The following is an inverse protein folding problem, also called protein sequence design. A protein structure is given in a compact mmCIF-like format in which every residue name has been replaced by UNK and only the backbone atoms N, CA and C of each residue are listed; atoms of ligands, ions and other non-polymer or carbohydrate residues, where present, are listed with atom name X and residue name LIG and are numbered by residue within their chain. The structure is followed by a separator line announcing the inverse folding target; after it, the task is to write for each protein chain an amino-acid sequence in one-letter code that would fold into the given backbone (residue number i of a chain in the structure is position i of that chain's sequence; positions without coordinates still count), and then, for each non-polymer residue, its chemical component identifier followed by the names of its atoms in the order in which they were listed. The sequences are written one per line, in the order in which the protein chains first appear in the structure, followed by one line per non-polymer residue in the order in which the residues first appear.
data_IF_248433682278
#
_entry.id   IF_248433682278
#
_cell.length_a   1.000
_cell.length_b   1.000
_cell.length_c   1.000
_cell.angle_alpha   90.00
_cell.angle_beta   90.00
_cell.angle_gamma   90.00
#
_symmetry.space_group_name_H-M   'P 1'
#
loop_
_entity.id
_entity.type
_entity.pdbx_description
1 polymer ?
#
# COMPACT_ATOMS: atom_id res chain seq x y z
N UNK A 1 -15.07 -2.39 -15.79
CA UNK A 1 -14.54 -3.69 -16.01
C UNK A 1 -12.72 -3.45 -15.47
N UNK A 2 -12.52 -2.34 -15.08
CA UNK A 2 -11.75 -1.98 -14.16
C UNK A 2 -11.32 -3.06 -12.66
N UNK A 3 -12.11 -2.88 -11.99
CA UNK A 3 -12.13 -3.42 -10.78
C UNK A 3 -11.65 -4.77 -10.26
N UNK A 4 -12.10 -5.56 -11.26
CA UNK A 4 -11.71 -6.97 -10.74
C UNK A 4 -10.37 -7.23 -11.23
N UNK A 5 -9.85 -6.64 -12.15
CA UNK A 5 -8.22 -7.08 -12.65
C UNK A 5 -7.18 -5.82 -11.37
N UNK A 6 -7.82 -4.83 -11.00
CA UNK A 6 -7.28 -4.51 -10.35
C UNK A 6 -7.40 -5.36 -8.76
N UNK A 7 -8.35 -5.75 -8.90
CA UNK A 7 -8.57 -7.14 -7.49
C UNK A 7 -7.67 -7.94 -7.57
N UNK A 8 -7.44 -8.88 -8.97
CA UNK A 8 -6.49 -9.98 -9.15
C UNK A 8 -4.96 -9.29 -9.02
N UNK A 9 -4.49 -8.10 -9.48
CA UNK A 9 -3.43 -7.73 -9.22
C UNK A 9 -3.09 -7.46 -7.96
N UNK A 10 -3.71 -7.18 -7.78
CA UNK A 10 -3.57 -6.61 -5.90
C UNK A 10 -3.86 -8.09 -5.45
N UNK A 11 -4.42 -9.10 -5.19
CA UNK A 11 -4.41 -10.26 -4.82
C UNK A 11 -2.93 -11.42 -5.10
N UNK A 12 -2.43 -11.28 -6.32
CA UNK A 12 -1.47 -11.77 -7.01
C UNK A 12 0.26 -11.48 -6.05
N UNK A 13 -0.10 -9.96 -5.85
CA UNK A 13 1.04 -8.98 -5.28
C UNK A 13 1.20 -9.13 -3.73
N UNK A 14 -0.11 -9.69 -3.48
CA UNK A 14 -0.03 -9.99 -1.99
C UNK A 14 0.47 -11.74 -1.66
N UNK A 15 -0.23 -12.51 -2.66
CA UNK A 15 0.42 -13.64 -2.45
C UNK A 15 1.95 -13.77 -2.79
N UNK A 16 2.35 -13.06 -3.03
CA UNK A 16 3.92 -12.61 -3.42
C UNK A 16 4.92 -12.44 -2.52
N UNK A 17 4.58 -11.32 -1.53
CA UNK A 17 5.45 -10.69 -0.87
C UNK A 17 4.30 -10.36 0.74
N UNK A 18 5.27 -11.05 1.45
CA UNK A 18 4.21 -11.14 2.80
C UNK A 18 4.51 -9.85 3.83
N UNK A 19 4.87 -8.65 3.07
CA UNK A 19 4.91 -7.53 3.40
C UNK A 19 3.36 -6.77 3.14
N UNK A 20 2.94 -7.09 1.88
CA UNK A 20 1.83 -6.81 1.27
C UNK A 20 0.23 -7.35 1.93
N UNK A 21 0.70 -8.69 2.82
CA UNK A 21 -0.37 -9.36 3.46
C UNK A 21 -0.96 -8.51 4.48
N UNK A 22 -1.79 -8.32 4.81
CA UNK A 22 -2.46 -7.59 6.32
C UNK A 22 -2.07 -8.91 7.31
N UNK A 23 -1.52 -8.13 8.21
CA UNK A 23 -0.62 -8.52 9.56
C UNK A 23 -1.02 -7.86 10.86
N UNK A 24 -1.47 -8.17 11.96
CA UNK A 24 -1.88 -7.56 12.95
C UNK A 24 -0.62 -7.01 13.57
N UNK A 25 -0.74 -5.44 14.07
CA UNK A 25 0.13 -5.03 14.17
C UNK A 25 1.16 -5.53 16.03
N UNK A 26 2.24 -4.96 16.42
CA UNK A 26 2.48 -5.15 17.82
C UNK A 26 1.24 -5.03 19.09
N UNK A 27 0.34 -4.31 18.89
CA UNK A 27 -0.82 -4.07 19.84
C UNK A 27 -2.00 -4.87 19.11
N UNK A 28 -2.16 -5.65 18.30
CA UNK A 28 -3.11 -6.43 17.79
C UNK A 28 -4.04 -5.74 17.17
N UNK A 29 -4.11 -4.85 16.85
CA UNK A 29 -4.71 -4.10 15.95
C UNK A 29 -4.22 -4.64 14.15
N UNK A 30 -5.73 -4.43 13.52
CA UNK A 30 -5.22 -4.71 12.30
C UNK A 30 -4.39 -3.64 11.93
N UNK A 31 -3.33 -4.20 11.17
CA UNK A 31 -2.36 -3.09 10.50
C UNK A 31 -3.51 -2.69 9.03
N UNK A 32 -2.91 -1.71 8.79
CA UNK A 32 -3.05 -1.06 7.07
C UNK A 32 -3.01 -2.10 6.27
N UNK A 33 -4.82 -1.77 5.74
CA UNK A 33 -5.11 -2.62 4.68
C UNK A 33 -4.04 -2.84 3.38
N UNK A 34 -3.72 -3.73 3.06
CA UNK A 34 -2.63 -4.06 1.75
C UNK A 34 -3.37 -2.97 0.33
N UNK A 35 -4.53 -2.94 0.20
CA UNK A 35 -5.09 -2.12 -0.71
C UNK A 35 -4.59 -0.55 -0.66
N UNK A 36 -4.69 0.03 1.12
CA UNK A 36 -3.66 1.13 1.49
C UNK A 36 -2.78 1.41 0.85
N UNK A 37 -1.55 0.20 0.93
CA UNK A 37 -0.17 0.25 0.94
C UNK A 37 -0.36 -0.17 -0.51
N UNK A 38 -1.09 -0.79 -1.10
CA UNK A 38 -0.85 -0.84 -2.89
C UNK A 38 -1.08 1.13 -3.44
N UNK A 39 -2.68 1.35 -3.05
CA UNK A 39 -2.69 2.49 -3.41
C UNK A 39 -1.81 3.36 -3.13
N UNK A 40 -0.73 3.65 -2.08
CA UNK A 40 -0.03 4.74 -1.54
C UNK A 40 0.95 4.55 -2.73
N UNK A 41 1.62 3.38 -3.27
CA UNK A 41 2.69 3.25 -4.04
C UNK A 41 2.05 3.77 -5.12
N UNK A 42 1.35 3.08 -6.06
CA UNK A 42 1.09 3.81 -7.10
C UNK A 42 0.80 5.20 -7.63
N UNK A 43 0.30 5.83 -6.23
CA UNK A 43 0.29 7.42 -6.12
C UNK A 43 1.29 8.22 -6.61
N UNK A 44 2.35 7.30 -5.41
CA UNK A 44 3.81 8.01 -6.15
C UNK A 44 4.41 7.73 -6.89
N UNK A 45 4.37 6.74 -7.50
CA UNK A 45 4.78 6.53 -8.86
C UNK A 45 3.59 6.97 -10.45
N UNK A 46 2.50 7.33 -10.20
CA UNK A 46 1.88 7.82 -10.82
C UNK A 46 1.58 9.38 -11.15
N UNK A 47 2.08 9.84 -9.74
CA UNK A 47 1.85 11.78 -9.61
C UNK A 47 3.06 12.27 -9.24
N UNK A 48 4.29 11.26 -9.19
CA UNK A 48 5.60 11.92 -8.32
C UNK A 48 5.47 12.38 -6.91
N UNK A 49 4.20 12.27 -6.19
CA UNK A 49 3.76 12.44 -5.50
C UNK A 49 5.00 12.46 -4.05
N UNK A 50 5.13 13.13 -2.93
CA UNK A 50 6.35 13.21 -1.88
C UNK A 50 5.34 12.40 -0.69
N UNK A 51 5.86 11.11 -0.21
CA UNK A 51 5.43 10.62 0.65
C UNK A 51 4.48 11.16 1.76
N UNK A 52 5.21 12.89 2.11
CA UNK A 52 4.27 13.93 2.85
C UNK A 52 3.16 13.87 2.31
N UNK A 53 2.79 13.84 1.27
CA UNK A 53 1.43 14.70 0.44
C UNK A 53 0.27 13.35 0.40
N UNK A 54 0.86 12.39 0.85
CA UNK A 54 -0.17 10.82 0.93
C UNK A 54 -1.10 11.00 2.34
N UNK A 55 0.09 11.13 3.31
CA UNK A 55 -0.47 11.25 4.62
C UNK A 55 -1.90 12.03 4.39
N UNK A 56 -2.38 12.97 3.50
CA UNK A 56 -3.41 14.00 3.51
C UNK A 56 -4.50 12.96 2.66
N UNK A 57 -4.44 11.92 2.17
CA UNK A 57 -5.01 11.32 1.31
C UNK A 57 -5.42 9.72 1.66
N UNK A 58 -4.67 9.19 2.55
CA UNK A 58 -4.73 7.76 3.12
C UNK A 58 -4.30 7.85 4.08
N UNK A 59 -4.18 8.68 4.99
CA UNK A 59 -3.92 8.86 6.89
C UNK A 59 -2.30 8.31 7.15
N UNK A 60 -1.37 7.74 6.28
CA UNK A 60 -0.37 6.90 6.53
C UNK A 60 0.90 7.65 6.80
N UNK A 61 1.74 7.51 7.67
CA UNK A 61 2.54 8.19 8.28
C UNK A 61 3.98 7.52 7.15
N UNK A 62 4.73 8.93 6.67
CA UNK A 62 5.67 9.11 5.76
C UNK A 62 6.84 7.59 6.22
N UNK A 63 6.86 7.09 6.94
CA UNK A 63 8.18 6.45 6.54
C UNK A 63 7.40 4.90 6.33
N UNK A 64 6.15 4.18 6.08
CA UNK A 64 4.62 3.35 5.86
C UNK A 64 4.92 3.80 4.24
N UNK A 65 4.82 5.17 3.81
CA UNK A 65 4.51 5.21 2.50
C UNK A 65 6.18 4.81 1.91
N UNK A 66 7.28 5.51 1.98
CA UNK A 66 8.31 5.41 1.74
C UNK A 66 8.95 3.31 1.90
N UNK A 67 8.08 2.86 2.46
CA UNK A 67 8.42 1.48 2.78
C UNK A 67 7.35 0.89 2.03
N UNK A 68 6.45 1.46 1.24
CA UNK A 68 5.25 0.43 0.36
C UNK A 68 5.99 0.66 -0.53
N UNK A 69 6.21 2.12 -1.22
CA UNK A 69 7.14 2.11 -2.48
C UNK A 69 8.39 1.63 -2.82
N UNK A 70 9.21 1.20 -1.94
CA UNK A 70 10.60 0.26 -1.57
C UNK A 70 10.64 -1.30 -2.22
N UNK A 71 9.12 -1.59 -1.38
CA UNK A 71 8.55 -3.06 -1.84
C UNK A 71 7.94 -3.34 -2.91
N UNK A 72 7.18 -1.78 -3.14
CA UNK A 72 6.66 -2.80 -4.52
C UNK A 72 7.73 -2.16 -5.96
N UNK A 73 8.58 -1.67 -5.73
CA UNK A 73 9.71 -1.35 -6.84
C UNK A 73 11.03 -1.73 -6.78
#
# INVERSE_FOLDING_TARGET
MHYLLFLHIVEAVEAYDAYFQQKPDTLENLGLLFIQKYTTAICQLTYGMPANAIDKYVQIAKTIAIKNLKCFC
#
